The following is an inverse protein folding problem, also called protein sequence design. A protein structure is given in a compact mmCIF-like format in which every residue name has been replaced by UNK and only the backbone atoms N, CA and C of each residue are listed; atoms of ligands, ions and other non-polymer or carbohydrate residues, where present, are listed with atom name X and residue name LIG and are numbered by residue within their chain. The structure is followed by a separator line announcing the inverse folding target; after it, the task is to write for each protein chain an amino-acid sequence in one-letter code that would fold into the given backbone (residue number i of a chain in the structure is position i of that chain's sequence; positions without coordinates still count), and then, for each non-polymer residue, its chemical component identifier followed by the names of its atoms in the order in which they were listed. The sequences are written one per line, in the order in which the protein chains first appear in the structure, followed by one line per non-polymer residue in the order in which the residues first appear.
data_IF_804617444241
#
_entry.id   IF_804617444241
#
_cell.length_a   1.000
_cell.length_b   1.000
_cell.length_c   1.000
_cell.angle_alpha   90.00
_cell.angle_beta   90.00
_cell.angle_gamma   90.00
#
_symmetry.space_group_name_H-M   'P 1'
#
loop_
_entity.id
_entity.type
_entity.pdbx_description
1 polymer ?
#
# COMPACT_ATOMS: atom_id res chain seq x y z
N UNK A 1 32.92 9.59 15.96
CA UNK A 1 31.84 8.91 15.78
C UNK A 1 31.27 9.84 15.74
N UNK A 2 30.60 10.98 16.01
CA UNK A 2 30.31 11.72 15.84
C UNK A 2 30.53 12.30 14.09
N UNK A 3 31.35 12.72 14.01
CA UNK A 3 31.54 12.85 12.26
C UNK A 3 31.51 11.85 11.05
N UNK A 4 31.65 10.68 11.85
CA UNK A 4 30.42 9.51 11.13
C UNK A 4 29.53 9.68 10.61
N UNK A 5 28.50 9.43 12.27
CA UNK A 5 26.93 9.21 12.29
C UNK A 5 26.47 10.47 12.02
N UNK A 6 26.91 11.85 11.72
CA UNK A 6 26.58 13.22 11.73
C UNK A 6 25.53 13.30 12.67
N UNK A 7 25.26 12.29 13.67
CA UNK A 7 24.32 12.48 15.08
C UNK A 7 25.16 12.35 16.37
N UNK A 8 25.36 13.03 17.56
CA UNK A 8 26.26 13.00 18.51
C UNK A 8 25.08 12.79 19.91
N UNK A 9 24.16 11.85 19.89
CA UNK A 9 23.53 11.06 20.43
C UNK A 9 23.76 9.47 19.74
N UNK A 10 23.41 8.71 18.53
CA UNK A 10 23.49 7.81 17.97
C UNK A 10 25.30 7.21 18.17
N UNK A 11 26.22 8.54 18.39
CA UNK A 11 27.66 8.27 18.46
C UNK A 11 27.94 7.73 19.82
N UNK A 12 27.14 8.51 20.97
CA UNK A 12 27.01 7.94 22.03
C UNK A 12 27.06 6.61 22.77
N UNK A 13 25.96 6.35 21.72
CA UNK A 13 25.00 5.11 22.20
C UNK A 13 26.16 3.86 21.59
N UNK A 14 26.68 4.03 20.05
CA UNK A 14 27.83 3.38 19.63
C UNK A 14 28.98 3.20 21.16
N UNK A 15 29.06 4.14 21.29
CA UNK A 15 30.58 4.08 22.28
C UNK A 15 30.05 3.20 23.48
N UNK A 16 28.89 3.38 23.90
CA UNK A 16 28.83 2.78 25.43
C UNK A 16 28.47 1.51 24.50
N UNK A 17 27.77 0.94 23.73
CA UNK A 17 27.66 -0.09 23.12
C UNK A 17 28.95 -1.13 22.92
N UNK A 18 29.68 -0.76 22.44
CA UNK A 18 31.21 -0.65 22.33
C UNK A 18 31.89 -1.24 23.91
N UNK A 19 31.87 -0.24 24.77
CA UNK A 19 32.10 -0.53 26.58
C UNK A 19 31.30 -1.77 26.82
N UNK A 20 30.12 -1.86 26.67
CA UNK A 20 29.11 -2.83 27.28
C UNK A 20 29.77 -4.50 26.52
N UNK A 21 29.98 -4.42 25.08
CA UNK A 21 30.74 -5.72 24.85
C UNK A 21 32.33 -5.74 24.93
N UNK A 22 32.44 -4.81 25.98
CA UNK A 22 33.99 -5.26 26.26
C UNK A 22 34.02 -5.68 27.46
N UNK A 23 32.84 -5.29 28.56
CA UNK A 23 32.89 -5.44 29.66
C UNK A 23 32.33 -7.06 29.70
N UNK A 24 31.44 -7.12 28.67
CA UNK A 24 31.01 -8.95 28.46
C UNK A 24 32.15 -10.01 28.24
N UNK A 25 32.62 -9.61 27.11
CA UNK A 25 33.89 -10.64 26.92
C UNK A 25 35.59 -10.75 27.05
N UNK A 26 35.90 -9.25 27.59
CA UNK A 26 37.03 -9.35 28.48
C UNK A 26 36.92 -10.21 29.46
N UNK A 27 36.23 -10.41 30.38
CA UNK A 27 36.30 -11.12 31.66
C UNK A 27 36.73 -13.07 31.16
N UNK A 28 36.32 -13.11 30.41
CA UNK A 28 36.13 -14.41 29.50
C UNK A 28 37.59 -14.69 28.97
N UNK A 29 37.68 -13.76 27.92
CA UNK A 29 38.76 -14.13 26.71
C UNK A 29 40.05 -13.04 26.65
N UNK A 30 40.02 -12.31 28.16
CA UNK A 30 41.03 -11.57 28.51
C UNK A 30 40.82 -10.56 27.46
N UNK A 31 42.18 -9.25 27.80
CA UNK A 31 41.63 -7.79 27.30
C UNK A 31 42.79 -7.99 26.36
N UNK A 32 42.28 -7.49 25.25
CA UNK A 32 43.26 -7.77 24.10
C UNK A 32 44.44 -6.80 24.38
N UNK A 33 45.42 -7.07 23.52
CA UNK A 33 46.89 -6.33 23.03
C UNK A 33 46.49 -4.27 23.16
N UNK A 34 45.33 -4.30 22.41
CA UNK A 34 45.07 -3.18 21.99
C UNK A 34 43.56 -2.75 21.92
N UNK A 35 43.14 -2.47 23.51
CA UNK A 35 42.24 -2.24 23.89
C UNK A 35 41.17 -1.18 22.99
N UNK A 36 41.94 -0.10 22.93
CA UNK A 36 40.99 0.75 21.91
C UNK A 36 41.21 0.67 21.13
N UNK A 37 42.06 0.14 19.42
CA UNK A 37 41.78 -0.47 18.63
C UNK A 37 40.56 -1.03 18.39
N UNK A 38 40.31 -2.33 19.52
CA UNK A 38 39.42 -3.25 19.57
C UNK A 38 37.84 -2.44 19.62
N UNK A 39 37.77 -1.60 20.82
CA UNK A 39 36.68 -0.29 20.70
C UNK A 39 36.25 0.53 19.43
N UNK A 40 36.90 0.81 18.79
CA UNK A 40 36.97 1.83 18.09
C UNK A 40 36.18 1.13 16.72
N UNK A 41 37.12 -0.33 16.89
CA UNK A 41 36.24 -1.15 15.71
C UNK A 41 35.22 -1.90 16.04
N UNK A 42 34.60 -2.14 17.48
CA UNK A 42 33.39 -2.45 17.58
C UNK A 42 32.42 -1.69 17.44
N UNK A 43 32.83 -0.40 17.94
CA UNK A 43 32.29 0.98 17.75
C UNK A 43 31.80 1.20 16.12
N UNK A 44 32.57 0.88 15.24
CA UNK A 44 32.30 1.00 13.31
C UNK A 44 31.42 0.07 12.65
N UNK A 45 31.89 -0.93 13.55
CA UNK A 45 30.69 -2.14 13.24
C UNK A 45 29.39 -1.71 13.61
N UNK A 46 29.20 -1.54 14.68
CA UNK A 46 28.15 -1.10 15.22
C UNK A 46 27.51 -0.07 14.52
N UNK A 47 27.99 1.19 14.18
CA UNK A 47 27.74 2.44 13.15
C UNK A 47 27.21 1.96 12.03
N UNK A 48 28.17 1.37 11.40
CA UNK A 48 27.74 0.49 9.70
C UNK A 48 26.16 -0.50 9.78
N UNK A 49 26.09 -1.21 10.74
CA UNK A 49 25.00 -1.77 10.85
C UNK A 49 23.64 -1.02 11.12
N UNK A 50 23.73 0.32 11.86
CA UNK A 50 22.94 1.35 12.16
C UNK A 50 22.67 1.77 10.64
N UNK A 51 23.38 2.58 9.78
CA UNK A 51 23.42 2.93 8.94
C UNK A 51 23.06 2.46 7.75
N UNK A 52 23.34 0.68 7.42
CA UNK A 52 22.39 -0.49 6.74
C UNK A 52 20.55 -0.63 7.12
N UNK A 53 20.26 -0.38 8.83
CA UNK A 53 19.09 -0.53 9.01
C UNK A 53 18.51 0.48 8.73
N UNK A 54 18.99 1.41 8.61
CA UNK A 54 18.17 2.84 8.24
C UNK A 54 17.86 3.15 6.79
N UNK A 55 18.99 2.64 5.87
CA UNK A 55 18.93 2.78 4.49
C UNK A 55 17.91 1.57 4.08
N UNK A 56 17.95 0.28 4.54
CA UNK A 56 17.06 -1.05 4.51
C UNK A 56 15.70 -0.58 5.19
N UNK A 57 15.73 0.41 5.79
CA UNK A 57 13.68 1.27 6.21
C UNK A 57 13.37 1.70 5.43
N UNK A 58 14.44 3.21 4.93
CA UNK A 58 13.72 3.83 3.78
C UNK A 58 13.46 3.38 2.70
N UNK A 59 14.43 1.80 2.53
CA UNK A 59 13.77 1.48 1.08
C UNK A 59 12.27 0.56 0.85
N UNK A 60 12.27 -0.02 2.22
CA UNK A 60 10.86 -0.26 2.72
C UNK A 60 10.14 0.32 2.71
N UNK A 61 9.91 1.98 3.58
CA UNK A 61 9.23 2.63 3.53
C UNK A 61 8.39 2.98 1.82
N UNK A 62 10.12 3.42 0.60
CA UNK A 62 9.64 3.86 -0.25
C UNK A 62 8.97 2.40 -0.95
N UNK A 63 9.15 0.80 -0.68
CA UNK A 63 8.56 0.48 -1.69
C UNK A 63 7.21 0.05 -0.94
N UNK A 64 6.53 0.58 0.40
CA UNK A 64 5.60 0.59 0.82
C UNK A 64 4.74 1.57 0.30
N UNK A 65 5.55 3.16 -0.12
CA UNK A 65 5.04 4.35 -0.46
C UNK A 65 4.29 3.58 -2.73
N UNK A 66 5.20 3.18 -2.91
CA UNK A 66 4.77 2.95 -4.50
C UNK A 66 3.75 1.89 -4.49
N UNK A 67 3.45 1.28 -3.29
CA UNK A 67 2.58 0.23 -3.33
C UNK A 67 1.04 1.27 -3.00
N UNK A 68 1.31 1.90 -2.48
CA UNK A 68 0.48 3.31 -2.29
C UNK A 68 -0.21 4.38 -3.11
N UNK A 69 0.74 3.96 -3.99
CA UNK A 69 0.47 5.12 -5.45
C UNK A 69 -1.25 4.42 -5.91
N UNK A 70 -1.90 5.71 -6.03
CA UNK A 70 -2.77 5.04 -7.10
C UNK A 70 -2.48 4.16 -8.51
N UNK A 71 -2.62 3.09 -8.60
CA UNK A 71 -2.35 2.19 -10.02
C UNK A 71 -1.56 1.39 -10.01
N UNK A 72 -0.93 0.58 -9.09
CA UNK A 72 -0.31 -1.04 -8.92
C UNK A 72 -1.02 -1.57 -10.10
N UNK A 73 -0.57 -2.46 -11.27
CA UNK A 73 -1.16 -3.06 -12.28
C UNK A 73 -1.98 -3.91 -11.91
N UNK A 74 -1.85 -4.78 -10.66
CA UNK A 74 -3.14 -5.45 -10.02
C UNK A 74 -4.53 -4.86 -10.19
N UNK A 75 -3.83 -3.63 -9.26
CA UNK A 75 -5.05 -2.92 -9.11
C UNK A 75 -5.96 -1.95 -9.96
N UNK A 76 -5.34 -1.88 -10.60
CA UNK A 76 -5.85 -1.61 -12.07
C UNK A 76 -6.59 -2.03 -12.71
N UNK A 77 -6.10 -3.21 -12.62
CA UNK A 77 -7.29 -4.56 -13.47
C UNK A 77 -7.91 -4.98 -12.86
N UNK A 78 -7.55 -4.69 -11.29
CA UNK A 78 -9.24 -5.31 -10.56
C UNK A 78 -10.30 -3.77 -11.00
N UNK A 79 -9.87 -2.55 -10.58
CA UNK A 79 -10.82 -1.55 -10.82
C UNK A 79 -11.01 -1.73 -12.66
N UNK A 80 -10.46 -2.13 -13.29
CA UNK A 80 -11.30 -2.09 -15.13
C UNK A 80 -11.94 -3.63 -14.97
N UNK A 81 -12.18 -4.70 -14.32
CA UNK A 81 -12.95 -5.67 -14.14
C UNK A 81 -13.89 -4.71 -13.73
N UNK A 82 -13.91 -3.90 -12.57
CA UNK A 82 -15.36 -3.70 -12.14
C UNK A 82 -16.04 -2.85 -12.96
N UNK A 83 -15.28 -1.83 -13.25
CA UNK A 83 -16.33 -0.54 -14.21
C UNK A 83 -16.22 -1.59 -15.73
N UNK A 84 -16.09 -2.70 -16.05
CA UNK A 84 -16.82 -3.48 -17.00
C UNK A 84 -17.42 -4.61 -16.33
N UNK A 85 -17.83 -5.03 -15.30
CA UNK A 85 -18.84 -5.27 -14.55
C UNK A 85 -20.64 -4.45 -14.35
N UNK A 86 -19.77 -3.36 -14.04
CA UNK A 86 -20.98 -2.31 -13.92
C UNK A 86 -21.83 -2.15 -15.16
N UNK A 87 -20.76 -1.97 -16.63
CA UNK A 87 -21.27 -1.70 -17.65
C UNK A 87 -21.89 -2.68 -18.57
N UNK A 88 -22.03 -3.74 -17.67
CA UNK A 88 -22.80 -4.51 -18.80
C UNK A 88 -23.96 -4.14 -19.31
N UNK A 89 -24.24 -4.63 -20.61
CA UNK A 89 -25.45 -4.41 -21.13
C UNK A 89 -26.94 -5.03 -20.88
N UNK A 90 -26.73 -5.91 -19.79
CA UNK A 90 -27.67 -6.77 -19.06
C UNK A 90 -28.05 -5.38 -17.78
N UNK A 91 -27.52 -4.33 -17.79
CA UNK A 91 -28.27 -3.77 -16.78
C UNK A 91 -28.49 -2.08 -17.73
N UNK A 92 -29.97 -1.34 -17.43
CA UNK A 92 -30.10 -0.23 -17.59
C UNK A 92 -29.07 0.21 -17.47
N UNK A 93 -29.12 1.38 -18.26
CA UNK A 93 -27.57 2.75 -18.42
C UNK A 93 -27.95 3.62 -17.35
N UNK A 94 -28.76 3.82 -16.65
CA UNK A 94 -28.92 4.26 -15.21
C UNK A 94 -28.22 3.74 -14.15
N UNK A 95 -28.50 2.36 -14.54
CA UNK A 95 -27.62 1.57 -13.59
C UNK A 95 -26.62 1.24 -13.33
N UNK A 96 -26.27 1.23 -14.38
CA UNK A 96 -24.71 1.01 -14.71
C UNK A 96 -24.10 2.05 -14.33
N UNK A 97 -24.37 3.63 -14.43
CA UNK A 97 -23.89 4.93 -14.12
C UNK A 97 -23.81 5.14 -12.46
N UNK A 98 -24.85 4.95 -12.01
CA UNK A 98 -25.26 4.69 -10.51
C UNK A 98 -24.13 3.50 -9.79
N UNK A 99 -24.35 2.21 -10.69
CA UNK A 99 -22.73 1.26 -9.87
C UNK A 99 -21.68 1.89 -10.34
N UNK A 100 -20.95 2.37 -11.29
CA UNK A 100 -19.69 2.35 -11.62
C UNK A 100 -19.26 3.77 -10.24
N UNK A 101 -20.43 4.83 -10.45
CA UNK A 101 -20.17 6.07 -9.37
C UNK A 101 -20.12 5.61 -8.01
N UNK A 102 -20.82 4.76 -7.51
CA UNK A 102 -21.18 4.21 -6.17
C UNK A 102 -19.68 3.13 -5.81
N UNK A 103 -19.37 2.05 -6.76
CA UNK A 103 -18.20 0.85 -6.57
C UNK A 103 -17.29 1.70 -7.07
N UNK A 104 -16.62 2.64 -7.84
CA UNK A 104 -15.12 3.09 -8.94
C UNK A 104 -15.14 3.77 -8.50
N UNK A 105 -15.98 5.06 -8.37
CA UNK A 105 -15.88 6.41 -8.12
C UNK A 105 -15.87 6.49 -6.34
N UNK A 106 -16.56 5.72 -5.45
CA UNK A 106 -16.63 6.12 -4.08
C UNK A 106 -17.73 6.77 -4.00
N UNK A 107 -18.29 7.14 -4.51
CA UNK A 107 -19.80 8.16 -4.11
C UNK A 107 -20.92 7.75 -2.88
N UNK A 108 -21.49 8.60 -2.22
CA UNK A 108 -22.40 8.11 -1.16
C UNK A 108 -23.94 8.16 -1.98
N UNK A 109 -24.34 7.46 -1.61
CA UNK A 109 -26.05 7.21 -1.81
C UNK A 109 -26.65 8.53 -2.18
N UNK A 110 -26.51 9.41 -1.52
CA UNK A 110 -27.41 10.73 -1.69
C UNK A 110 -26.54 11.62 -2.71
N UNK A 111 -25.17 11.59 -2.54
CA UNK A 111 -24.66 12.33 -3.60
C UNK A 111 -24.82 11.83 -5.45
N UNK A 112 -25.11 10.36 -5.39
CA UNK A 112 -25.35 9.86 -6.50
C UNK A 112 -27.08 10.33 -6.92
N UNK A 113 -27.99 10.06 -5.34
CA UNK A 113 -29.45 10.35 -5.72
C UNK A 113 -29.30 12.03 -6.07
N UNK A 114 -28.77 12.62 -5.66
CA UNK A 114 -28.75 14.03 -6.11
C UNK A 114 -28.38 14.61 -7.45
N UNK A 115 -27.17 13.75 -7.65
CA UNK A 115 -26.87 14.20 -9.11
C UNK A 115 -28.12 13.14 -10.55
N UNK A 116 -28.74 12.41 -9.59
CA UNK A 116 -29.92 11.43 -10.72
C UNK A 116 -31.58 12.36 -10.41
N UNK A 117 -31.08 13.51 -9.51
CA UNK A 117 -32.58 13.91 -8.87
C UNK A 117 -33.38 13.49 -8.65
N UNK A 118 -33.50 12.62 -7.90
CA UNK A 118 -34.07 10.81 -7.06
C UNK A 118 -34.18 11.38 -5.59
N UNK A 119 -34.92 11.06 -5.04
CA UNK A 119 -34.92 10.85 -3.50
C UNK A 119 -33.57 9.50 -3.30
N UNK A 120 -33.08 9.94 -1.89
CA UNK A 120 -32.24 9.07 -1.63
C UNK A 120 -32.16 7.20 -1.18
N UNK A 121 -33.90 7.80 -1.17
CA UNK A 121 -34.42 5.83 -1.29
C UNK A 121 -34.56 5.04 -2.40
N UNK A 122 -34.87 5.95 -3.14
CA UNK A 122 -35.01 5.41 -5.02
C UNK A 122 -33.79 4.86 -5.13
N UNK A 123 -32.43 5.80 -4.78
CA UNK A 123 -31.24 5.17 -5.48
C UNK A 123 -30.77 4.45 -4.63
N UNK A 124 -31.19 4.42 -3.20
CA UNK A 124 -30.90 2.78 -2.91
C UNK A 124 -31.36 2.00 -2.94
N UNK A 125 -32.59 1.88 -3.57
CA UNK A 125 -33.30 0.58 -3.86
C UNK A 125 -32.36 0.43 -5.49
N UNK A 126 -32.31 1.21 -6.54
CA UNK A 126 -32.05 1.30 -8.15
C UNK A 126 -30.28 0.45 -7.53
N UNK A 127 -29.65 0.63 -6.66
CA UNK A 127 -27.98 0.48 -6.80
C UNK A 127 -28.35 -1.61 -6.52
N UNK A 128 -29.16 -1.93 -5.01
CA UNK A 128 -29.61 -3.24 -4.79
C UNK A 128 -30.08 -3.73 -6.00
N UNK A 129 -31.50 -3.43 -6.59
CA UNK A 129 -31.40 -4.12 -7.52
C UNK A 129 -30.73 -4.24 -8.37
N UNK A 130 -29.43 -3.48 -9.17
CA UNK A 130 -28.94 -3.12 -9.93
C UNK A 130 -27.94 -4.74 -9.54
N UNK A 131 -27.23 -4.87 -8.37
CA UNK A 131 -26.33 -5.85 -7.42
C UNK A 131 -26.83 -7.35 -7.93
N UNK A 132 -28.59 -6.81 -7.50
CA UNK A 132 -29.35 -8.52 -7.51
C UNK A 132 -29.61 -8.71 -9.20
N UNK A 133 -29.48 -8.00 -9.77
CA UNK A 133 -29.69 -8.63 -11.30
C UNK A 133 -27.91 -8.86 -11.86
N UNK A 134 -26.64 -8.44 -11.05
CA UNK A 134 -25.16 -9.25 -11.79
C UNK A 134 -25.60 -10.54 -11.21
N UNK A 135 -25.91 -10.97 -10.08
CA UNK A 135 -25.92 -12.51 -9.66
C UNK A 135 -27.34 -12.67 -10.22
N UNK A 136 -28.13 -12.29 -10.84
CA UNK A 136 -29.64 -13.39 -11.39
C UNK A 136 -28.80 -13.81 -12.44
N UNK A 137 -28.39 -12.43 -13.14
CA UNK A 137 -27.66 -12.78 -14.92
C UNK A 137 -26.34 -13.35 -15.04
N UNK A 138 -25.94 -13.66 -13.48
CA UNK A 138 -24.64 -14.49 -13.45
C UNK A 138 -23.14 -13.74 -14.35
N UNK A 139 -23.04 -12.03 -14.24
CA UNK A 139 -22.45 -11.79 -14.59
C UNK A 139 -21.21 -12.06 -14.44
N UNK A 140 -19.73 -12.38 -15.51
CA UNK A 140 -18.59 -12.86 -14.52
C UNK A 140 -17.94 -11.49 -14.38
N UNK A 141 -17.53 -11.33 -12.61
CA UNK A 141 -16.24 -10.28 -12.56
C UNK A 141 -15.00 -10.54 -13.16
N UNK A 142 -14.83 -10.48 -14.78
CA UNK A 142 -13.52 -10.68 -14.88
C UNK A 142 -13.31 -9.76 -15.70
N UNK A 143 -11.91 -9.62 -16.69
CA UNK A 143 -11.83 -8.81 -17.78
C UNK A 143 -13.04 -9.56 -18.76
N UNK A 144 -13.79 -8.68 -20.04
CA UNK A 144 -13.97 -9.11 -21.25
C UNK A 144 -13.55 -9.42 -22.25
N UNK A 145 -13.68 -10.51 -22.90
CA UNK A 145 -12.99 -10.83 -23.98
C UNK A 145 -13.05 -10.18 -25.47
N UNK A 146 -12.33 -10.09 -26.17
CA UNK A 146 -12.46 -9.21 -27.35
C UNK A 146 -13.78 -9.44 -27.98
N UNK A 147 -15.04 -9.76 -27.84
CA UNK A 147 -16.38 -10.27 -28.50
C UNK A 147 -16.93 -9.10 -27.75
N UNK A 148 -16.96 -9.39 -26.60
CA UNK A 148 -17.67 -8.97 -25.60
C UNK A 148 -17.51 -6.99 -25.32
N UNK A 149 -15.94 -6.75 -25.88
CA UNK A 149 -15.94 -5.54 -25.44
C UNK A 149 -16.53 -4.16 -26.27
N UNK A 150 -16.93 -4.49 -27.25
CA UNK A 150 -17.66 -3.41 -27.63
C UNK A 150 -19.18 -3.09 -27.45
N UNK A 151 -19.35 -4.34 -26.90
CA UNK A 151 -21.08 -3.39 -26.26
C UNK A 151 -21.52 -3.11 -24.93
N UNK A 152 -20.00 -3.12 -24.43
CA UNK A 152 -19.90 -2.87 -23.20
C UNK A 152 -18.71 -1.28 -23.06
N UNK A 153 -18.46 -1.07 -24.08
CA UNK A 153 -17.68 0.20 -24.46
C UNK A 153 -18.50 1.46 -25.01
N UNK A 154 -19.59 1.04 -25.87
CA UNK A 154 -20.61 2.14 -26.42
C UNK A 154 -22.08 1.88 -25.36
N UNK A 155 -21.51 1.91 -24.15
CA UNK A 155 -23.06 1.63 -23.00
C UNK A 155 -22.86 3.16 -22.43
#
# INVERSE_FOLDING_TARGET
MVRVLGNFDVAEEVVQDSLVAALEKWPEQGIPDNPGAWLMTTARRRAIDILRRDRRYAEKIALLERSTLPGDPVEADDRLRLIFTCCHPALPQEAQVALTLRAVAGFTTAEIAAAFLVAEPAMAQRIVRAKKKIVAARIPYRMPDATELPARLDA
#
